data_IF_257672413191
#
_entry.id   IF_257672413191
#
_cell.length_a   1.000
_cell.length_b   1.000
_cell.length_c   1.000
_cell.angle_alpha   90.00
_cell.angle_beta   90.00
_cell.angle_gamma   90.00
#
_symmetry.space_group_name_H-M   'P 1'
#
loop_
_entity.id
_entity.type
_entity.pdbx_description
1 polymer ?
#
# COMPACT_ATOMS: atom_id res chain seq x y z
N UNK A 1 -59.18 45.72 -6.04
CA UNK A 1 -58.11 44.84 -7.01
C UNK A 1 -56.57 45.38 -6.22
N UNK A 2 -56.17 44.86 -5.28
CA UNK A 2 -55.21 45.13 -4.95
C UNK A 2 -53.94 44.09 -4.92
N UNK A 3 -52.85 44.33 -5.83
CA UNK A 3 -51.94 42.78 -5.36
C UNK A 3 -51.35 42.70 -4.54
N UNK A 4 -51.73 40.88 -4.03
CA UNK A 4 -50.59 40.57 -3.32
C UNK A 4 -49.08 40.18 -3.49
N UNK A 5 -47.95 40.97 -2.57
CA UNK A 5 -47.01 40.88 -2.57
C UNK A 5 -46.36 39.68 -2.08
N UNK A 6 -45.89 38.59 -2.56
CA UNK A 6 -45.25 37.40 -2.12
C UNK A 6 -43.99 37.65 -1.45
N UNK A 7 -44.30 37.75 0.01
CA UNK A 7 -42.51 37.60 0.38
C UNK A 7 -41.69 35.93 0.66
N UNK A 8 -40.91 36.10 -0.23
CA UNK A 8 -39.82 35.07 -0.46
C UNK A 8 -38.50 34.84 0.49
N UNK A 9 -39.15 33.99 1.76
CA UNK A 9 -38.25 34.18 2.48
C UNK A 9 -37.24 33.56 2.55
N UNK A 10 -36.00 33.97 2.42
CA UNK A 10 -34.39 33.23 1.74
C UNK A 10 -34.42 32.66 3.36
N UNK A 11 -33.94 31.29 3.62
CA UNK A 11 -34.24 30.79 4.29
C UNK A 11 -32.40 30.34 4.67
N UNK A 12 -30.97 30.89 5.10
CA UNK A 12 -29.72 30.57 5.19
C UNK A 12 -29.16 29.01 5.14
N UNK A 13 -29.28 28.31 4.14
CA UNK A 13 -28.42 27.26 4.12
C UNK A 13 -27.55 27.12 4.88
N UNK A 14 -27.84 26.28 6.14
CA UNK A 14 -26.78 25.65 7.32
C UNK A 14 -25.85 24.89 6.28
N UNK A 15 -24.66 25.73 5.84
CA UNK A 15 -23.47 24.73 5.74
C UNK A 15 -22.97 24.31 6.75
N UNK A 16 -23.20 22.57 6.93
CA UNK A 16 -22.66 22.05 7.80
C UNK A 16 -21.51 21.46 7.61
N UNK A 17 -20.87 22.55 8.22
CA UNK A 17 -19.24 22.54 8.08
C UNK A 17 -18.67 21.31 8.46
N UNK A 18 -18.25 20.92 6.92
CA UNK A 18 -16.71 19.58 7.53
C UNK A 18 -15.83 19.78 8.54
N UNK A 19 -16.21 18.83 9.72
CA UNK A 19 -15.01 18.93 10.95
C UNK A 19 -13.43 19.71 10.20
N UNK A 20 -13.10 19.99 10.79
CA UNK A 20 -11.54 20.45 10.55
C UNK A 20 -11.10 18.65 10.94
N UNK A 21 -9.58 18.17 9.96
CA UNK A 21 -9.42 16.84 9.88
C UNK A 21 -8.31 16.86 11.37
N UNK A 22 -8.74 15.72 12.16
CA UNK A 22 -7.99 16.08 13.72
C UNK A 22 -6.24 15.43 13.29
N UNK A 23 -5.53 16.01 13.54
CA UNK A 23 -4.59 15.90 13.66
C UNK A 23 -3.75 15.03 14.34
N UNK A 24 -4.25 14.80 15.53
CA UNK A 24 -3.56 13.79 16.34
C UNK A 24 -3.92 12.14 15.28
N UNK A 25 -5.41 12.39 14.73
CA UNK A 25 -5.63 10.63 14.14
C UNK A 25 -4.95 10.46 12.74
N UNK A 26 -4.83 11.55 11.98
CA UNK A 26 -3.29 11.92 10.84
C UNK A 26 -2.30 11.38 11.63
N UNK A 27 -1.77 11.69 12.46
CA UNK A 27 -0.28 11.86 13.07
C UNK A 27 -0.43 10.63 12.86
N UNK A 28 -1.23 9.75 13.78
CA UNK A 28 -1.13 8.04 14.46
C UNK A 28 -1.51 7.43 12.93
N UNK A 29 -2.51 7.44 11.58
CA UNK A 29 -2.33 6.44 10.56
C UNK A 29 -1.02 6.79 9.68
N UNK A 30 -0.31 8.29 9.65
CA UNK A 30 0.61 8.40 8.62
C UNK A 30 1.73 8.81 9.15
N UNK A 31 1.88 8.94 10.47
CA UNK A 31 3.36 9.26 10.88
C UNK A 31 3.96 8.34 11.71
N UNK A 32 3.30 7.79 12.55
CA UNK A 32 3.46 7.31 14.01
C UNK A 32 4.21 5.61 13.71
N UNK A 33 4.10 5.15 12.39
CA UNK A 33 4.87 3.75 12.22
C UNK A 33 5.91 4.12 12.12
N UNK A 34 6.82 4.75 11.68
CA UNK A 34 8.55 5.34 11.77
C UNK A 34 8.67 6.32 12.41
N UNK A 35 8.06 7.69 13.20
CA UNK A 35 8.07 8.52 14.14
C UNK A 35 7.76 7.71 15.65
N UNK A 36 6.98 7.16 15.91
CA UNK A 36 6.68 6.23 17.46
C UNK A 36 4.94 7.06 17.69
N UNK A 37 4.36 6.68 18.44
CA UNK A 37 3.16 7.13 19.00
C UNK A 37 3.77 8.69 19.44
N UNK A 38 4.44 8.76 20.21
CA UNK A 38 5.20 10.32 21.01
C UNK A 38 5.95 10.85 20.55
N UNK A 39 6.49 10.31 19.20
CA UNK A 39 7.59 11.47 18.38
C UNK A 39 8.45 11.11 18.56
N UNK A 40 9.23 9.73 19.15
CA UNK A 40 10.19 9.60 19.79
C UNK A 40 10.97 9.45 18.32
N UNK A 41 10.94 8.57 17.30
CA UNK A 41 11.33 8.05 16.31
C UNK A 41 12.06 6.42 17.11
N UNK A 42 12.93 6.34 16.39
CA UNK A 42 14.07 5.47 16.55
C UNK A 42 15.45 5.74 16.21
N UNK A 43 15.85 5.10 17.36
CA UNK A 43 17.47 5.87 17.39
C UNK A 43 18.42 5.77 16.17
N UNK A 44 18.99 6.42 15.46
CA UNK A 44 20.00 5.93 13.90
C UNK A 44 19.30 5.55 12.92
N UNK A 45 17.66 5.71 12.54
CA UNK A 45 16.80 4.57 11.60
C UNK A 45 15.96 5.78 11.42
N UNK A 46 15.12 6.55 12.74
CA UNK A 46 14.24 7.08 12.40
C UNK A 46 13.53 8.42 13.13
N UNK A 47 14.14 9.85 12.63
CA UNK A 47 14.31 10.73 13.58
C UNK A 47 13.46 11.04 14.26
N UNK A 48 13.68 11.57 15.61
CA UNK A 48 12.06 12.10 16.52
C UNK A 48 11.73 13.16 16.04
N UNK A 49 10.66 13.46 16.73
CA UNK A 49 9.50 14.83 15.87
C UNK A 49 9.37 15.27 17.39
N UNK A 50 9.64 14.64 18.61
CA UNK A 50 9.80 15.12 20.03
C UNK A 50 10.40 16.05 20.05
N UNK A 51 10.65 17.53 20.20
CA UNK A 51 11.85 18.54 21.24
C UNK A 51 13.05 18.16 19.81
N UNK A 52 12.45 18.15 18.46
CA UNK A 52 13.45 18.28 17.41
C UNK A 52 13.44 19.47 16.87
N UNK A 53 15.09 20.29 17.24
CA UNK A 53 15.90 20.91 16.73
C UNK A 53 15.50 21.11 15.61
N UNK A 54 15.42 20.54 14.92
CA UNK A 54 15.14 20.10 12.87
C UNK A 54 13.72 20.77 12.69
N UNK A 55 12.74 20.63 13.79
CA UNK A 55 11.54 21.17 12.82
C UNK A 55 11.80 23.11 13.23
N UNK A 56 12.71 23.33 13.80
CA UNK A 56 12.66 25.05 13.90
C UNK A 56 13.64 25.41 12.82
N UNK A 57 14.52 24.84 12.98
CA UNK A 57 16.26 25.31 12.62
C UNK A 57 15.99 24.88 10.58
N UNK A 58 15.48 23.54 10.58
CA UNK A 58 14.99 23.65 9.23
C UNK A 58 13.77 23.25 8.69
N UNK A 59 12.60 24.55 9.46
CA UNK A 59 11.28 24.27 9.37
C UNK A 59 10.64 24.02 7.90
N UNK A 60 11.21 24.79 6.67
CA UNK A 60 11.06 24.58 5.38
C UNK A 60 10.88 23.04 4.98
N UNK A 61 12.46 22.45 5.20
CA UNK A 61 12.68 21.19 5.21
C UNK A 61 11.81 20.31 5.62
N UNK A 62 11.35 20.57 6.83
CA UNK A 62 10.51 19.56 7.26
C UNK A 62 9.21 20.14 7.35
N UNK A 63 8.31 20.85 6.25
CA UNK A 63 7.14 20.92 6.11
C UNK A 63 7.19 20.66 4.51
N UNK A 64 8.20 20.35 3.75
CA UNK A 64 8.30 19.96 2.28
C UNK A 64 8.25 18.21 2.70
N UNK A 65 9.28 17.57 3.48
CA UNK A 65 9.27 16.24 3.68
C UNK A 65 7.89 15.23 3.67
N UNK A 66 6.89 15.60 4.16
CA UNK A 66 5.88 15.03 3.74
C UNK A 66 5.36 15.26 1.76
N UNK A 67 5.78 15.94 1.57
CA UNK A 67 5.20 16.60 0.36
C UNK A 67 6.44 16.04 -1.34
N UNK A 68 7.42 15.96 -0.79
CA UNK A 68 8.62 15.48 -1.58
C UNK A 68 9.00 14.24 -1.44
N UNK A 69 8.92 14.19 -0.20
CA UNK A 69 9.81 12.70 0.48
C UNK A 69 10.96 13.97 0.97
N UNK A 70 11.90 13.00 1.81
CA UNK A 70 12.90 13.27 2.71
C UNK A 70 14.44 12.46 2.22
N UNK A 71 15.70 12.62 1.52
CA UNK A 71 16.38 11.49 1.35
C UNK A 71 18.02 11.89 1.32
N UNK A 72 18.48 11.16 2.29
CA UNK A 72 20.23 11.64 2.32
C UNK A 72 20.63 12.07 4.09
N UNK A 73 21.42 12.39 4.21
CA UNK A 73 22.11 13.12 5.50
C UNK A 73 21.67 13.86 6.01
N UNK A 74 20.53 13.82 7.11
CA UNK A 74 20.10 15.37 7.98
C UNK A 74 20.62 14.79 9.62
N UNK A 75 20.68 16.06 10.18
CA UNK A 75 21.17 15.88 11.67
C UNK A 75 19.55 16.26 12.68
N UNK A 76 19.63 15.55 13.59
CA UNK A 76 18.42 15.93 14.77
C UNK A 76 18.60 15.85 15.77
N UNK A 77 18.76 16.91 16.79
CA UNK A 77 19.75 16.77 18.13
C UNK A 77 21.08 16.17 18.10
N UNK A 78 21.96 16.88 17.38
CA UNK A 78 23.01 16.47 17.41
C UNK A 78 23.24 14.95 16.53
N UNK A 79 22.33 14.31 16.44
CA UNK A 79 22.40 12.26 15.68
C UNK A 79 21.95 12.51 13.96
N UNK A 80 22.96 12.13 13.51
CA UNK A 80 22.70 11.87 12.29
C UNK A 80 22.07 10.28 11.58
N UNK A 81 21.33 10.72 10.77
CA UNK A 81 20.03 10.13 10.22
C UNK A 81 20.23 10.47 8.96
N UNK A 82 20.90 8.90 7.98
CA UNK A 82 20.56 8.68 6.77
C UNK A 82 19.91 7.50 6.36
N UNK A 83 18.42 8.13 6.24
CA UNK A 83 17.23 7.27 5.82
C UNK A 83 16.78 8.08 4.44
N UNK A 84 15.65 7.41 4.39
CA UNK A 84 14.50 7.61 3.53
C UNK A 84 13.02 7.64 3.88
N UNK A 85 12.53 8.93 4.25
CA UNK A 85 10.81 9.25 4.43
C UNK A 85 10.61 8.97 3.22
N UNK A 86 8.94 8.72 3.03
CA UNK A 86 8.37 8.74 1.88
C UNK A 86 7.64 9.93 1.72
N UNK A 87 7.28 10.22 0.58
CA UNK A 87 6.11 11.61 0.38
C UNK A 87 4.45 10.65 1.28
N UNK A 88 3.64 11.62 1.62
CA UNK A 88 2.50 11.26 2.00
C UNK A 88 1.30 11.82 1.06
N UNK A 89 0.38 11.06 0.82
CA UNK A 89 -0.47 11.44 0.24
C UNK A 89 -1.88 11.88 1.23
N UNK A 90 -1.29 13.36 0.95
CA UNK A 90 -2.58 13.83 1.89
C UNK A 90 -2.80 15.60 1.54
N UNK A 91 -4.29 16.00 1.56
CA UNK A 91 -4.45 17.14 1.79
C UNK A 91 -3.96 18.45 2.16
N UNK A 92 -3.94 19.44 1.78
CA UNK A 92 -3.12 20.73 2.06
C UNK A 92 -3.79 20.77 4.26
N UNK A 93 -5.10 21.04 4.33
CA UNK A 93 -5.83 20.74 5.20
C UNK A 93 -5.29 20.25 6.44
N UNK A 94 -5.11 18.77 5.93
CA UNK A 94 -4.83 16.91 6.79
C UNK A 94 -3.55 17.49 6.80
N UNK A 95 -2.37 18.13 6.14
CA UNK A 95 -0.72 17.96 6.89
C UNK A 95 -0.86 19.20 7.45
N UNK A 96 -1.53 20.20 7.13
CA UNK A 96 -1.58 21.34 8.22
C UNK A 96 -1.84 21.41 9.64
N UNK A 97 -2.92 19.78 9.55
CA UNK A 97 -3.46 19.71 11.50
C UNK A 97 -2.39 18.70 11.68
N UNK A 98 -1.99 18.25 10.79
CA UNK A 98 -0.50 16.96 11.29
C UNK A 98 0.21 17.83 11.60
N UNK A 99 0.69 18.49 11.15
CA UNK A 99 1.88 19.48 11.63
C UNK A 99 1.72 20.23 12.74
N UNK A 100 0.40 21.17 12.96
CA UNK A 100 -0.24 21.72 14.15
C UNK A 100 -0.14 20.55 15.15
N UNK A 101 -0.46 19.48 15.20
CA UNK A 101 0.01 18.68 16.13
C UNK A 101 0.67 18.65 16.67
N UNK A 102 2.15 17.78 15.85
CA UNK A 102 3.19 17.75 15.89
C UNK A 102 3.97 19.12 16.61
N UNK A 103 3.96 20.78 16.08
CA UNK A 103 4.43 22.09 16.97
C UNK A 103 4.23 21.65 17.97
N UNK A 104 2.64 21.94 18.73
CA UNK A 104 2.55 21.66 19.83
C UNK A 104 2.51 20.35 20.67
N UNK A 105 2.98 19.07 20.22
CA UNK A 105 2.74 18.38 21.29
C UNK A 105 4.59 17.55 21.63
N UNK A 106 4.64 17.03 22.42
CA UNK A 106 5.63 16.83 22.96
C UNK A 106 6.60 17.20 23.40
N UNK A 107 6.46 18.41 23.88
CA UNK A 107 7.24 19.92 24.41
C UNK A 107 7.76 20.37 23.40
N UNK A 108 7.52 20.47 22.10
CA UNK A 108 7.09 21.49 20.87
C UNK A 108 6.91 22.71 21.59
N UNK A 109 6.81 23.88 20.52
CA UNK A 109 6.52 25.00 20.81
C UNK A 109 6.67 25.73 19.19
N UNK A 110 6.48 25.24 18.32
CA UNK A 110 6.48 25.57 17.37
C UNK A 110 5.64 26.93 16.84
N UNK A 111 5.55 27.75 15.65
CA UNK A 111 4.62 28.28 15.32
C UNK A 111 4.15 27.58 14.36
N UNK A 112 2.19 27.78 14.54
CA UNK A 112 1.49 26.69 13.65
C UNK A 112 1.81 27.25 12.07
N UNK A 113 0.92 26.09 11.53
CA UNK A 113 1.39 25.94 9.74
C UNK A 113 -0.10 26.26 9.32
N UNK A 114 -0.20 27.36 8.15
CA UNK A 114 -1.59 27.61 7.68
C UNK A 114 -1.53 26.49 6.36
N UNK A 115 -2.75 26.36 5.85
CA UNK A 115 -3.22 25.77 4.85
C UNK A 115 -2.16 26.17 3.63
N UNK A 116 -2.56 27.83 3.47
CA UNK A 116 -1.98 28.23 2.55
C UNK A 116 -0.28 28.40 2.52
N UNK A 117 0.25 28.42 3.41
CA UNK A 117 1.47 27.43 3.72
C UNK A 117 2.23 26.33 3.09
N UNK A 118 1.15 25.38 3.23
CA UNK A 118 1.46 24.05 2.89
C UNK A 118 1.05 24.08 1.26
N UNK A 119 0.14 24.99 0.60
CA UNK A 119 -0.33 24.87 -0.56
C UNK A 119 1.25 25.45 -1.22
N UNK A 120 1.37 26.53 -0.78
CA UNK A 120 2.16 27.62 -1.21
C UNK A 120 3.84 26.60 -1.09
N UNK A 121 3.96 25.73 -0.49
CA UNK A 121 5.10 24.79 -0.49
C UNK A 121 4.61 24.12 -2.10
N UNK A 122 3.82 23.00 -1.62
CA UNK A 122 2.99 21.97 -2.63
C UNK A 122 3.16 22.47 -4.25
N UNK A 123 2.70 24.05 -4.50
CA UNK A 123 2.72 24.45 -5.67
C UNK A 123 4.24 24.49 -5.90
N UNK A 124 5.36 24.52 -5.25
CA UNK A 124 6.67 24.89 -5.48
C UNK A 124 7.35 23.80 -5.50
N UNK A 125 6.70 22.39 -4.84
CA UNK A 125 7.36 20.78 -5.20
C UNK A 125 6.67 20.75 -6.43
N UNK A 126 7.65 20.74 -7.23
CA UNK A 126 7.99 19.76 -8.87
C UNK A 126 8.13 18.39 -8.16
N UNK A 127 7.04 17.85 -7.68
CA UNK A 127 7.23 15.88 -7.78
C UNK A 127 8.22 15.90 -9.42
N UNK A 128 9.35 15.55 -9.61
CA UNK A 128 9.97 15.44 -10.44
C UNK A 128 9.02 14.07 -10.98
N UNK A 129 8.65 13.97 -12.24
CA UNK A 129 8.21 13.28 -12.96
C UNK A 129 8.86 12.34 -13.05
N UNK A 130 8.32 10.83 -12.59
CA UNK A 130 8.84 9.54 -12.49
C UNK A 130 10.32 9.66 -13.85
N UNK A 131 9.71 10.47 -14.77
CA UNK A 131 10.90 10.46 -15.95
C UNK A 131 12.60 11.49 -15.54
N UNK A 132 12.01 12.48 -14.77
CA UNK A 132 13.04 13.22 -13.88
C UNK A 132 13.66 12.89 -13.13
N UNK A 133 13.08 11.77 -12.23
CA UNK A 133 13.65 10.79 -10.92
C UNK A 133 14.50 10.08 -11.37
N UNK A 134 14.14 9.49 -12.69
CA UNK A 134 15.46 8.33 -13.54
C UNK A 134 16.11 9.28 -14.16
N UNK A 135 16.30 10.20 -14.53
CA UNK A 135 17.25 11.24 -15.06
C UNK A 135 17.95 11.75 -14.02
N UNK A 136 17.55 12.07 -13.20
CA UNK A 136 18.48 12.87 -11.68
C UNK A 136 18.86 11.57 -10.78
N UNK A 137 18.53 9.83 -11.22
CA UNK A 137 19.04 8.83 -10.22
C UNK A 137 20.64 8.41 -11.69
N UNK A 138 21.58 9.16 -10.79
CA UNK A 138 23.11 9.20 -11.64
C UNK A 138 23.07 7.12 -11.87
N UNK A 139 23.77 6.60 -12.52
CA UNK A 139 24.07 5.36 -13.18
C UNK A 139 24.08 4.62 -11.88
N UNK A 140 25.19 5.12 -10.83
CA UNK A 140 25.63 4.88 -9.59
C UNK A 140 24.51 4.08 -8.18
N UNK A 141 23.26 5.28 -8.71
CA UNK A 141 22.67 4.09 -7.96
C UNK A 141 21.87 2.81 -7.99
N UNK A 142 22.05 2.62 -9.45
CA UNK A 142 21.91 0.74 -9.54
C UNK A 142 22.71 0.04 -8.75
N UNK A 143 22.68 -1.04 -8.04
CA UNK A 143 23.40 -1.91 -7.13
C UNK A 143 24.07 -2.53 -8.28
N UNK A 144 24.99 -2.48 -7.27
CA UNK A 144 26.72 -3.67 -8.26
C UNK A 144 26.25 -4.73 -9.01
N UNK A 145 26.16 -4.71 -10.08
CA UNK A 145 25.96 -5.81 -10.80
C UNK A 145 27.11 -6.89 -10.63
N UNK A 146 26.43 -8.70 -10.23
CA UNK A 146 27.06 -10.02 -10.15
C UNK A 146 27.84 -9.62 -11.49
N UNK A 147 29.13 -10.57 -11.12
CA UNK A 147 30.24 -10.29 -12.83
C UNK A 147 29.38 -11.63 -13.63
N UNK A 148 29.48 -11.04 -15.06
CA UNK A 148 28.22 -11.23 -15.99
C UNK A 148 27.37 -10.78 -16.20
N UNK A 149 26.59 -10.03 -14.84
CA UNK A 149 25.52 -9.49 -15.11
C UNK A 149 25.53 -7.76 -15.19
N UNK A 150 24.69 -7.55 -15.95
CA UNK A 150 24.28 -5.67 -16.36
C UNK A 150 23.25 -5.00 -15.66
N UNK A 151 23.10 -4.91 -14.42
CA UNK A 151 21.62 -4.04 -14.65
C UNK A 151 21.78 -2.71 -15.52
N UNK A 152 19.86 -2.53 -16.23
CA UNK A 152 19.76 -1.58 -17.02
C UNK A 152 18.74 -0.69 -16.39
N UNK A 153 17.60 0.46 -16.63
CA UNK A 153 16.55 0.74 -16.25
C UNK A 153 16.02 0.52 -17.92
N UNK A 154 14.61 -0.40 -17.51
CA UNK A 154 13.77 -0.86 -18.90
C UNK A 154 13.55 0.40 -19.29
N UNK A 155 12.10 0.54 -18.55
CA UNK A 155 11.11 1.63 -18.74
C UNK A 155 11.28 2.95 -17.30
N UNK A 156 10.57 4.38 -17.92
CA UNK A 156 10.11 5.17 -16.78
C UNK A 156 8.60 4.40 -16.65
N UNK A 157 8.38 4.49 -15.45
CA UNK A 157 6.78 4.27 -14.90
C UNK A 157 6.57 5.73 -13.83
N UNK A 158 5.45 6.34 -14.21
CA UNK A 158 4.51 7.65 -13.43
C UNK A 158 4.03 7.01 -12.92
N UNK A 159 3.92 5.48 -12.26
CA UNK A 159 2.90 5.05 -11.90
C UNK A 159 3.57 4.22 -10.04
N UNK A 160 3.13 3.39 -9.21
CA UNK A 160 3.25 2.65 -8.32
C UNK A 160 3.19 1.42 -8.66
N UNK A 161 4.17 0.36 -9.26
CA UNK A 161 3.91 -0.87 -9.52
C UNK A 161 4.22 -1.77 -8.44
N UNK A 162 3.48 -2.35 -8.25
CA UNK A 162 3.01 -3.93 -7.30
C UNK A 162 3.53 -5.00 -7.67
N UNK A 163 3.03 -5.53 -8.80
CA UNK A 163 3.18 -6.85 -9.23
C UNK A 163 3.59 -6.67 -10.85
N UNK A 164 4.66 -7.90 -11.23
CA UNK A 164 4.88 -7.97 -12.76
C UNK A 164 4.56 -9.28 -13.17
N UNK A 165 3.82 -9.87 -13.64
CA UNK A 165 3.52 -11.21 -14.73
C UNK A 165 4.11 -11.33 -16.18
N UNK A 166 4.45 -12.54 -16.79
CA UNK A 166 4.98 -12.47 -18.25
C UNK A 166 3.42 -13.02 -18.80
N UNK A 167 3.23 -12.17 -19.68
CA UNK A 167 2.25 -11.90 -21.07
C UNK A 167 2.17 -13.28 -21.52
N UNK A 168 1.09 -14.06 -22.08
CA UNK A 168 1.33 -15.30 -22.53
C UNK A 168 1.91 -15.16 -23.91
N UNK A 169 1.71 -14.00 -24.74
CA UNK A 169 2.37 -14.00 -26.23
C UNK A 169 4.09 -13.45 -25.98
N UNK A 170 5.15 -13.86 -24.91
CA UNK A 170 5.99 -14.28 -24.63
C UNK A 170 7.09 -12.73 -24.70
N UNK A 171 5.90 -11.27 -25.51
CA UNK A 171 6.73 -10.51 -26.01
C UNK A 171 6.56 -9.27 -25.28
N UNK A 172 5.15 -9.39 -23.91
CA UNK A 172 5.37 -8.10 -23.01
C UNK A 172 5.44 -8.98 -21.82
N UNK A 173 5.52 -7.90 -20.45
CA UNK A 173 5.02 -7.74 -19.22
C UNK A 173 3.45 -6.98 -18.76
N UNK A 174 3.05 -7.58 -18.32
CA UNK A 174 1.98 -7.10 -17.73
C UNK A 174 2.04 -6.65 -16.03
N UNK A 175 1.89 -5.47 -15.70
CA UNK A 175 2.32 -4.63 -14.63
C UNK A 175 1.08 -4.46 -13.92
N UNK A 176 1.02 -4.54 -12.59
CA UNK A 176 -0.48 -4.28 -11.70
C UNK A 176 0.19 -2.50 -11.18
N UNK A 177 -0.62 -1.31 -11.09
CA UNK A 177 -0.26 -0.49 -10.55
C UNK A 177 -1.01 -0.50 -9.01
N UNK A 178 -0.85 -0.33 -7.56
CA UNK A 178 -1.37 -0.08 -6.05
C UNK A 178 -3.37 0.47 -6.53
N UNK A 179 -2.82 1.17 -7.54
CA UNK A 179 -4.34 2.19 -8.20
C UNK A 179 -5.29 0.79 -8.67
N UNK A 180 -4.84 -0.30 -8.88
CA UNK A 180 -5.21 -1.06 -10.03
C UNK A 180 -5.64 -1.13 -11.19
N UNK A 181 -4.64 0.18 -12.10
CA UNK A 181 -3.78 -0.21 -13.46
C UNK A 181 -3.25 -1.36 -13.79
N UNK A 182 -4.02 -1.69 -15.02
CA UNK A 182 -3.30 -2.89 -15.44
C UNK A 182 -2.48 -2.41 -16.60
N UNK A 183 -1.30 -2.43 -17.19
CA UNK A 183 -0.58 -1.96 -18.01
C UNK A 183 0.30 -3.14 -18.71
N UNK A 184 0.50 -2.78 -19.93
CA UNK A 184 1.45 -3.84 -20.52
C UNK A 184 2.48 -2.94 -21.26
N UNK A 185 4.12 -4.03 -20.69
CA UNK A 185 5.32 -3.30 -21.11
C UNK A 185 6.07 -3.98 -22.34
N UNK A 186 6.04 -3.51 -23.72
CA UNK A 186 7.21 -4.48 -24.67
C UNK A 186 8.23 -4.53 -24.52
N UNK A 187 8.92 -5.91 -24.08
CA UNK A 187 10.34 -6.12 -23.50
C UNK A 187 11.39 -5.53 -25.05
N UNK A 188 11.02 -5.68 -26.18
CA UNK A 188 11.85 -5.00 -27.63
C UNK A 188 11.66 -3.61 -27.57
N UNK A 189 10.38 -2.94 -27.54
CA UNK A 189 10.31 -1.74 -28.03
C UNK A 189 10.36 -0.79 -26.68
N UNK A 190 10.11 -1.12 -25.34
CA UNK A 190 9.97 -0.48 -24.14
C UNK A 190 8.49 0.13 -23.83
N UNK A 191 8.24 0.26 -24.83
CA UNK A 191 6.45 0.62 -24.59
C UNK A 191 5.84 0.35 -23.83
N UNK A 192 5.19 1.59 -22.80
CA UNK A 192 3.94 0.94 -21.96
C UNK A 192 2.77 1.25 -22.04
N UNK A 193 1.86 0.88 -21.77
CA UNK A 193 0.40 0.74 -22.74
C UNK A 193 -0.83 0.70 -21.88
N UNK A 194 -1.59 1.89 -21.28
CA UNK A 194 -2.67 0.89 -20.27
C UNK A 194 -3.39 0.16 -21.22
N UNK A 195 -3.71 -0.86 -20.52
CA UNK A 195 -4.86 -2.01 -20.55
C UNK A 195 -6.29 -1.49 -20.08
N UNK A 196 -6.45 -1.58 -19.21
CA UNK A 196 -7.61 -1.16 -18.22
C UNK A 196 -6.84 -0.22 -17.09
N UNK A 197 -7.92 0.74 -16.79
CA UNK A 197 -8.15 1.50 -15.64
C UNK A 197 -8.63 1.05 -14.28
N UNK A 198 -8.30 0.99 -13.00
CA UNK A 198 -8.78 0.72 -11.72
C UNK A 198 -9.81 1.14 -11.72
N UNK A 199 -10.04 2.83 -11.75
CA UNK A 199 -11.27 3.18 -12.07
C UNK A 199 -12.37 2.90 -12.34
N UNK A 200 -12.26 1.71 -13.54
CA UNK A 200 -13.29 1.22 -14.20
C UNK A 200 -13.59 -0.25 -14.34
N UNK A 201 -12.97 -0.72 -12.93
CA UNK A 201 -12.75 -2.09 -12.55
C UNK A 201 -13.58 -1.81 -10.93
N UNK A 202 -12.74 -1.16 -10.04
CA UNK A 202 -12.60 -1.24 -8.94
C UNK A 202 -14.03 -0.40 -8.33
N UNK A 203 -15.25 -0.80 -7.02
CA UNK A 203 -15.87 0.17 -6.34
C UNK A 203 -15.31 1.43 -5.63
N UNK A 204 -15.82 2.37 -6.55
CA UNK A 204 -15.30 4.42 -6.27
C UNK A 204 -16.35 4.09 -5.12
N UNK A 205 -17.10 3.60 -4.24
CA UNK A 205 -17.94 3.84 -3.36
C UNK A 205 -16.32 3.38 -1.95
N UNK A 206 -15.96 2.69 -2.44
CA UNK A 206 -15.08 2.09 -0.67
C UNK A 206 -13.60 2.65 -1.63
N UNK A 207 -12.87 3.26 0.16
CA UNK A 207 -12.01 3.73 -0.13
C UNK A 207 -10.51 2.93 0.24
N UNK A 208 -9.27 3.53 0.56
CA UNK A 208 -8.31 3.16 0.79
C UNK A 208 -8.43 1.87 -0.03
N UNK A 209 -8.02 1.75 -1.19
CA UNK A 209 -7.22 1.04 -2.56
C UNK A 209 -5.99 0.42 -2.65
N UNK A 210 -5.97 -0.49 -2.30
CA UNK A 210 -4.65 -1.75 -2.72
C UNK A 210 -4.59 -2.79 -3.42
N UNK A 211 -4.10 -3.01 -4.37
CA UNK A 211 -3.75 -3.72 -5.68
C UNK A 211 -2.52 -4.50 -5.38
N UNK A 212 -2.56 -5.65 -5.31
CA UNK A 212 -1.22 -6.69 -4.67
C UNK A 212 -0.80 -7.87 -5.74
N UNK A 213 -1.43 -8.49 -5.53
CA UNK A 213 -1.64 -10.22 -6.35
C UNK A 213 -1.81 -9.43 -7.60
N UNK A 214 -1.18 -10.14 -8.40
CA UNK A 214 -0.90 -10.40 -9.81
C UNK A 214 -0.42 -11.88 -10.47
N UNK A 215 -0.97 -12.67 -11.06
CA UNK A 215 -0.85 -13.95 -11.67
C UNK A 215 -1.31 -14.31 -12.96
N UNK A 216 -1.22 -15.08 -13.83
CA UNK A 216 -1.83 -16.30 -14.73
C UNK A 216 -1.96 -17.64 -14.34
N UNK A 217 -2.69 -18.35 -15.06
CA UNK A 217 -3.08 -19.75 -14.87
C UNK A 217 -2.76 -20.29 -16.32
N UNK A 218 -2.57 -21.91 -16.74
CA UNK A 218 -2.99 -22.40 -17.70
C UNK A 218 -3.22 -22.49 -18.55
N UNK A 219 -4.82 -21.91 -18.14
CA UNK A 219 -5.49 -21.15 -19.28
C UNK A 219 -5.18 -20.20 -20.10
N UNK A 220 -4.20 -18.98 -19.16
CA UNK A 220 -4.30 -17.79 -19.91
C UNK A 220 -4.64 -16.71 -19.21
N UNK A 221 -5.49 -17.17 -18.39
CA UNK A 221 -6.59 -16.34 -18.00
C UNK A 221 -5.38 -15.27 -17.02
N UNK A 222 -5.83 -13.85 -16.70
CA UNK A 222 -4.81 -12.92 -15.85
C UNK A 222 -5.84 -12.65 -14.58
N UNK A 223 -5.13 -12.83 -13.26
CA UNK A 223 -5.69 -13.03 -12.02
C UNK A 223 -5.16 -11.41 -11.04
N UNK A 224 -5.93 -10.49 -10.73
CA UNK A 224 -5.36 -9.67 -10.11
C UNK A 224 -6.13 -9.66 -8.68
N UNK A 225 -5.57 -8.62 -7.49
CA UNK A 225 -6.45 -8.99 -6.19
C UNK A 225 -6.13 -6.99 -5.87
N UNK A 226 -7.85 -7.19 -5.19
CA UNK A 226 -7.96 -5.65 -4.41
C UNK A 226 -8.21 -5.58 -3.34
N UNK A 227 -7.82 -4.97 -2.16
CA UNK A 227 -8.12 -4.46 -0.93
C UNK A 227 -8.38 -3.07 -0.81
N UNK A 228 -9.72 -3.70 -0.82
CA UNK A 228 -10.45 -1.71 -0.72
C UNK A 228 -11.48 -1.65 0.82
N UNK A 229 -10.92 -0.26 1.52
CA UNK A 229 -11.42 -0.17 2.68
C UNK A 229 -12.81 -0.15 2.52
N UNK A 230 -13.91 -0.62 3.44
CA UNK A 230 -14.63 -0.16 3.87
C UNK A 230 -15.00 0.31 4.97
N UNK A 231 -15.57 1.90 5.07
CA UNK A 231 -15.40 2.38 5.93
C UNK A 231 -16.64 2.76 6.89
N UNK A 232 -17.96 2.45 5.60
CA UNK A 232 -19.26 2.46 6.34
C UNK A 232 -19.66 0.99 7.16
N UNK A 233 -18.92 0.24 7.41
CA UNK A 233 -18.50 -0.80 8.45
C UNK A 233 -17.83 -0.22 9.48
N UNK A 234 -18.14 -1.07 10.75
CA UNK A 234 -17.21 -0.88 12.24
C UNK A 234 -17.60 -2.56 12.71
N UNK A 235 -16.09 -2.91 13.07
CA UNK A 235 -14.49 -2.16 12.85
C UNK A 235 -14.85 -2.13 10.62
N UNK A 236 -13.74 -1.15 10.42
CA UNK A 236 -13.92 -1.29 9.32
C UNK A 236 -13.64 -2.40 8.59
N UNK A 237 -13.68 -2.38 7.22
CA UNK A 237 -13.66 -4.04 6.59
C UNK A 237 -12.94 -3.74 5.65
N UNK A 238 -11.50 -4.71 5.12
CA UNK A 238 -11.40 -5.10 3.83
C UNK A 238 -11.83 -6.00 3.18
N UNK A 239 -12.94 -5.65 2.18
CA UNK A 239 -13.02 -5.80 0.97
C UNK A 239 -12.37 -6.80 0.00
N UNK A 240 -12.25 -7.70 -0.34
CA UNK A 240 -11.39 -8.27 -1.01
C UNK A 240 -11.82 -9.04 -2.28
N UNK A 241 -11.48 -8.88 -3.57
CA UNK A 241 -11.82 -9.48 -4.66
C UNK A 241 -10.67 -9.56 -5.31
N UNK A 242 -10.84 -10.65 -5.97
CA UNK A 242 -10.10 -11.43 -6.67
C UNK A 242 -10.55 -10.87 -8.56
N UNK A 243 -10.15 -10.44 -9.58
CA UNK A 243 -10.26 -10.27 -10.56
C UNK A 243 -9.96 -10.99 -11.54
N UNK A 244 -10.76 -11.37 -12.74
CA UNK A 244 -10.47 -12.81 -13.23
C UNK A 244 -10.67 -12.27 -15.01
N UNK A 245 -9.76 -12.66 -15.55
CA UNK A 245 -10.36 -12.37 -17.07
C UNK A 245 -10.87 -13.75 -17.60
N UNK A 246 -11.05 -13.77 -19.02
CA UNK A 246 -11.13 -14.41 -20.00
C UNK A 246 -9.96 -15.26 -20.63
N UNK A 247 -9.55 -16.55 -20.94
CA UNK A 247 -8.46 -16.87 -21.85
C UNK A 247 -7.92 -15.95 -22.35
N UNK A 248 -6.69 -15.34 -22.33
CA UNK A 248 -6.08 -15.36 -23.78
C UNK A 248 -6.10 -15.56 -24.92
N UNK A 249 -6.53 -14.82 -25.89
CA UNK A 249 -7.15 -15.80 -27.60
C UNK A 249 -6.29 -15.30 -28.42
N UNK A 250 -5.04 -14.67 -28.23
CA UNK A 250 -3.84 -14.45 -29.18
C UNK A 250 -4.52 -12.96 -29.60
N UNK A 251 -4.80 -12.53 -30.89
CA UNK A 251 -4.70 -11.14 -31.26
C UNK A 251 -6.15 -10.37 -31.01
N UNK A 252 -7.05 -11.15 -30.17
CA UNK A 252 -8.57 -10.21 -29.18
C UNK A 252 -7.72 -9.96 -27.82
N UNK A 253 -6.64 -10.46 -27.42
CA UNK A 253 -6.11 -10.00 -26.18
C UNK A 253 -7.02 -10.64 -24.89
N UNK A 254 -6.88 -10.52 -23.96
CA UNK A 254 -7.60 -10.07 -22.69
C UNK A 254 -9.28 -9.45 -22.57
N UNK A 255 -10.08 -10.43 -22.27
CA UNK A 255 -11.18 -9.35 -21.57
C UNK A 255 -10.74 -8.27 -20.54
N UNK A 256 -11.76 -7.55 -20.53
CA UNK A 256 -12.03 -6.40 -19.32
C UNK A 256 -12.11 -7.70 -18.14
N UNK A 257 -11.08 -7.53 -16.51
CA UNK A 257 -11.25 -8.57 -15.48
C UNK A 257 -12.93 -8.06 -15.16
N UNK A 258 -13.00 -9.11 -14.49
CA UNK A 258 -14.66 -9.71 -13.91
C UNK A 258 -14.59 -10.12 -12.47
N UNK A 259 -14.98 -9.80 -11.51
CA UNK A 259 -15.15 -10.05 -10.22
C UNK A 259 -15.43 -11.72 -10.18
N UNK A 260 -14.30 -12.50 -9.84
CA UNK A 260 -14.42 -14.03 -9.58
C UNK A 260 -14.57 -14.23 -8.57
N UNK A 261 -13.69 -14.19 -7.68
CA UNK A 261 -14.25 -14.25 -6.30
C UNK A 261 -14.07 -13.42 -4.95
N UNK A 262 -14.85 -13.13 -4.32
CA UNK A 262 -14.91 -12.35 -2.89
C UNK A 262 -15.28 -12.06 -2.12
N UNK A 263 -14.42 -11.94 -1.05
CA UNK A 263 -14.29 -12.17 0.26
C UNK A 263 -13.45 -10.96 1.39
N UNK A 264 -13.24 -11.36 2.68
CA UNK A 264 -13.09 -10.00 3.26
C UNK A 264 -12.93 -10.44 4.80
N UNK A 265 -11.85 -9.23 5.73
CA UNK A 265 -12.20 -9.54 6.98
C UNK A 265 -12.31 -7.82 7.94
N UNK A 266 -12.29 -7.64 8.88
CA UNK A 266 -12.41 -6.20 9.56
C UNK A 266 -10.84 -6.31 9.59
N UNK A 267 -10.32 -4.93 9.47
CA UNK A 267 -9.35 -4.88 10.07
C UNK A 267 -8.78 -4.82 11.14
N UNK A 268 -7.74 -4.99 11.41
CA UNK A 268 -7.10 -5.22 12.95
C UNK A 268 -6.21 -4.14 13.36
N UNK A 269 -4.88 -3.84 13.59
CA UNK A 269 -4.10 -3.03 14.60
C UNK A 269 -3.71 -2.03 13.19
N UNK A 270 -4.43 -0.89 13.12
CA UNK A 270 -4.39 0.54 11.78
C UNK A 270 -3.32 0.00 10.77
N UNK A 271 -1.93 0.69 11.17
CA UNK A 271 -0.80 0.63 9.55
C UNK A 271 -0.57 -0.94 9.47
N UNK A 272 -1.06 -2.12 10.50
CA UNK A 272 -0.17 -2.94 9.63
C UNK A 272 -0.92 -4.34 9.27
N UNK A 273 -1.86 -3.55 8.63
CA UNK A 273 -2.69 -4.62 7.60
C UNK A 273 -2.24 -5.04 6.83
N UNK A 274 -1.61 -5.84 6.42
CA UNK A 274 -1.20 -6.20 5.13
C UNK A 274 -1.96 -6.96 3.94
N UNK A 275 -2.99 -7.02 4.19
CA UNK A 275 -4.30 -7.51 3.13
C UNK A 275 -3.64 -8.95 2.16
N UNK A 276 -4.09 -8.99 1.01
CA UNK A 276 -4.07 -10.35 0.79
C UNK A 276 -3.08 -9.61 -1.05
N UNK A 277 -2.01 -10.75 -0.39
CA UNK A 277 -0.94 -10.39 -1.26
C UNK A 277 -0.39 -10.94 -2.63
N UNK A 278 -0.54 -12.06 -3.01
CA UNK A 278 -0.23 -12.66 -3.91
C UNK A 278 -0.95 -13.92 -4.92
N UNK A 279 -1.14 -14.05 -5.75
CA UNK A 279 -1.84 -14.93 -6.20
C UNK A 279 -0.88 -15.91 -7.54
N UNK A 280 -0.92 -17.25 -7.28
CA UNK A 280 0.26 -18.00 -8.29
C UNK A 280 -0.85 -19.35 -8.45
N UNK A 281 -0.98 -19.80 -9.35
CA UNK A 281 -0.86 -21.19 -9.77
C UNK A 281 -0.48 -22.25 -9.51
N UNK A 282 -0.73 -23.24 -8.45
CA UNK A 282 0.05 -24.28 -8.27
C UNK A 282 -0.08 -24.95 -9.11
N UNK A 283 1.21 -26.18 -9.13
CA UNK A 283 1.75 -27.52 -9.84
C UNK A 283 0.37 -28.51 -9.74
N UNK A 284 -0.54 -28.72 -9.03
CA UNK A 284 -2.08 -29.18 -9.02
C UNK A 284 -2.82 -28.36 -9.71
N UNK A 285 -2.44 -27.41 -10.71
CA UNK A 285 -3.60 -26.35 -11.01
C UNK A 285 -4.34 -25.85 -10.16
N UNK A 286 -4.52 -25.52 -8.90
CA UNK A 286 -5.04 -24.49 -7.86
C UNK A 286 -4.50 -23.23 -8.09
N UNK A 287 -5.18 -22.13 -7.50
CA UNK A 287 -4.81 -20.84 -7.76
C UNK A 287 -4.56 -20.48 -5.93
N UNK A 288 -3.18 -20.45 -5.66
CA UNK A 288 -3.04 -20.46 -4.00
C UNK A 288 -2.93 -18.66 -4.31
N UNK A 289 -3.01 -18.41 -2.61
CA UNK A 289 -3.35 -17.16 -2.51
C UNK A 289 -2.41 -16.91 -0.93
N UNK A 290 -1.51 -15.94 -1.13
CA UNK A 290 -1.23 -15.14 0.37
C UNK A 290 -1.67 -14.21 0.55
N UNK A 291 -2.08 -14.38 2.19
CA UNK A 291 -3.05 -13.47 2.76
C UNK A 291 -1.93 -12.83 4.04
N UNK A 292 -1.38 -11.67 4.26
CA UNK A 292 -1.22 -10.64 5.57
C UNK A 292 -1.94 -11.19 6.35
N UNK A 293 -1.07 -10.44 7.68
CA UNK A 293 -1.19 -10.52 9.11
C UNK A 293 -2.51 -9.04 9.35
N UNK A 294 -3.11 -8.98 9.90
CA UNK A 294 -3.76 -8.05 10.30
C UNK A 294 -3.20 -7.16 11.60
N UNK A 295 -2.36 -7.93 12.42
CA UNK A 295 -1.46 -7.14 13.41
C UNK A 295 0.26 -7.05 12.65
N UNK A 296 0.91 -6.64 13.69
CA UNK A 296 2.10 -6.74 13.87
C UNK A 296 2.73 -7.73 14.04
N UNK A 297 2.64 -8.01 15.63
CA UNK A 297 2.73 -8.88 16.59
C UNK A 297 1.49 -9.69 17.29
N UNK A 298 0.45 -9.96 16.14
CA UNK A 298 -0.40 -10.25 16.90
C UNK A 298 -1.01 -9.78 18.40
N UNK A 299 -1.09 -8.54 18.50
CA UNK A 299 -1.52 -7.65 19.54
C UNK A 299 -3.33 -6.99 18.74
N UNK A 300 -3.46 -6.91 20.14
CA UNK A 300 -5.14 -6.06 20.22
C UNK A 300 -4.88 -4.60 19.37
N UNK A 301 -6.08 -4.63 19.05
CA UNK A 301 -6.30 -3.10 18.37
C UNK A 301 -6.92 -2.46 19.83
N UNK A 302 -6.20 -0.67 19.87
CA UNK A 302 -7.02 -0.01 21.17
C UNK A 302 -8.34 0.79 20.56
N UNK A 303 -8.26 0.58 18.95
CA UNK A 303 -9.24 1.94 18.50
C UNK A 303 -10.98 0.86 17.92
N UNK A 304 -11.79 2.19 17.90
CA UNK A 304 -13.22 1.42 17.80
C UNK A 304 -13.14 1.00 16.42
N UNK A 305 -12.10 2.03 15.42
CA UNK A 305 -12.47 1.65 14.33
C UNK A 305 -11.69 0.34 13.89
N UNK A 306 -11.05 -0.88 14.86
CA UNK A 306 -10.28 -1.53 14.22
C UNK A 306 -10.89 -3.18 15.17
N UNK A 307 -10.60 -3.70 14.85
CA UNK A 307 -11.01 -4.96 15.26
C UNK A 307 -10.38 -5.09 16.39
N UNK A 308 -10.70 -5.53 17.73
CA UNK A 308 -9.61 -5.94 18.76
C UNK A 308 -9.07 -7.56 18.83
N UNK A 309 -10.00 -8.33 17.89
CA UNK A 309 -8.86 -10.04 17.97
C UNK A 309 -8.10 -9.86 17.16
N UNK A 310 -7.08 -10.62 17.54
CA UNK A 310 -5.90 -10.89 16.91
C UNK A 310 -5.94 -11.39 15.32
N UNK A 311 -5.47 -12.23 14.43
CA UNK A 311 -5.28 -12.93 13.63
C UNK A 311 -6.49 -13.71 13.25
N UNK A 312 -7.61 -13.52 12.19
CA UNK A 312 -8.88 -14.37 12.07
C UNK A 312 -8.72 -15.45 10.82
N UNK A 313 -9.91 -16.16 10.33
CA UNK A 313 -9.55 -16.89 9.81
C UNK A 313 -9.05 -17.23 8.64
N UNK A 314 -9.30 -15.69 7.76
CA UNK A 314 -8.36 -15.85 6.56
C UNK A 314 -6.73 -15.04 6.60
N UNK A 315 -6.76 -14.64 7.81
CA UNK A 315 -5.04 -13.61 7.99
C UNK A 315 -4.25 -14.43 8.63
N UNK A 316 -2.89 -14.06 7.61
CA UNK A 316 -1.55 -15.03 8.41
C UNK A 316 -1.57 -16.32 7.46
N UNK A 317 -2.18 -16.22 6.55
CA UNK A 317 -2.10 -17.92 5.88
C UNK A 317 -1.77 -17.40 4.51
N UNK A 318 -1.43 -18.99 3.96
CA UNK A 318 -1.53 -19.07 2.68
C UNK A 318 -2.63 -20.02 2.42
N UNK A 319 -3.35 -20.00 1.51
CA UNK A 319 -5.05 -20.53 0.83
C UNK A 319 -4.93 -20.58 -0.20
N UNK A 320 -5.97 -21.94 -0.80
CA UNK A 320 -6.10 -21.90 -2.53
C UNK A 320 -7.44 -21.83 -2.71
N UNK A 321 -7.54 -22.15 -4.10
CA UNK A 321 -9.02 -22.04 -4.86
C UNK A 321 -9.12 -22.66 -5.75
N UNK A 322 -10.02 -23.49 -6.57
CA UNK A 322 -10.52 -23.83 -7.69
C UNK A 322 -10.51 -23.16 -8.48
N UNK A 323 -9.49 -23.06 -9.79
CA UNK A 323 -10.25 -21.74 -10.89
C UNK A 323 -11.34 -22.45 -11.83
N UNK A 324 -11.51 -23.81 -11.46
CA UNK A 324 -12.49 -24.42 -12.43
C UNK A 324 -13.82 -24.50 -11.71
N UNK A 325 -14.03 -24.02 -10.10
CA UNK A 325 -15.37 -23.98 -9.53
C UNK A 325 -16.37 -22.58 -10.34
N UNK A 326 -17.30 -22.70 -10.25
CA UNK A 326 -18.06 -21.68 -10.51
C UNK A 326 -18.22 -21.01 -9.29
N UNK A 327 -18.52 -21.46 -7.94
CA UNK A 327 -18.24 -21.16 -6.41
C UNK A 327 -16.70 -21.51 -5.56
N UNK A 328 -15.68 -21.05 -5.98
CA UNK A 328 -14.91 -21.38 -5.75
C UNK A 328 -14.67 -21.51 -4.14
N UNK A 329 -14.12 -22.09 -3.19
CA UNK A 329 -13.93 -22.40 -1.41
C UNK A 329 -12.57 -22.18 -1.20
N UNK A 330 -12.19 -21.31 -0.14
CA UNK A 330 -11.27 -21.07 0.54
C UNK A 330 -10.73 -22.51 1.27
N UNK A 331 -9.70 -22.96 0.60
CA UNK A 331 -9.10 -23.99 1.62
C UNK A 331 -7.38 -23.59 1.99
N UNK A 332 -7.62 -23.69 3.23
CA UNK A 332 -6.66 -23.50 3.95
C UNK A 332 -5.25 -24.24 3.84
N UNK A 333 -3.87 -23.79 2.96
CA UNK A 333 -2.92 -24.62 2.82
C UNK A 333 -1.60 -24.55 4.07
N UNK A 334 -1.90 -23.37 4.80
CA UNK A 334 -1.07 -22.86 6.19
C UNK A 334 -0.84 -21.96 6.64
N UNK A 335 -0.80 -22.32 8.16
CA UNK A 335 -1.38 -21.19 9.14
C UNK A 335 0.63 -20.13 9.49
N UNK A 336 0.21 -19.23 10.32
CA UNK A 336 1.37 -18.76 11.37
C UNK A 336 2.58 -18.18 10.01
N UNK A 337 1.83 -17.45 9.15
CA UNK A 337 2.81 -16.73 7.72
C UNK A 337 1.90 -15.19 8.22
N UNK A 338 2.96 -14.20 8.99
CA UNK A 338 2.69 -12.83 8.86
C UNK A 338 2.46 -12.29 7.56
N UNK A 339 3.06 -11.96 7.01
CA UNK A 339 3.32 -11.30 5.66
C UNK A 339 4.01 -12.05 4.53
N UNK A 340 3.52 -13.31 4.16
CA UNK A 340 3.97 -14.10 2.96
C UNK A 340 3.90 -13.07 1.77
N UNK A 341 4.82 -12.34 1.41
CA UNK A 341 4.71 -11.41 0.08
C UNK A 341 4.70 -11.87 -1.06
N UNK A 342 5.64 -12.73 -1.04
CA UNK A 342 5.96 -13.39 -2.27
C UNK A 342 5.97 -15.22 -2.31
N UNK A 343 5.35 -15.77 -3.16
CA UNK A 343 5.87 -17.48 -2.77
C UNK A 343 5.82 -17.99 -4.16
N UNK A 344 6.62 -19.14 -4.66
CA UNK A 344 7.06 -19.60 -5.84
C UNK A 344 7.31 -20.93 -5.86
N UNK A 345 7.03 -22.13 -7.13
CA UNK A 345 7.71 -23.41 -6.74
C UNK A 345 8.97 -23.39 -7.54
N UNK A 346 9.81 -23.95 -6.99
CA UNK A 346 11.23 -24.51 -7.48
C UNK A 346 10.82 -25.68 -8.64
N UNK A 347 11.84 -26.19 -10.02
CA UNK A 347 11.68 -27.40 -9.93
C UNK A 347 11.37 -28.57 -9.64
N UNK A 348 11.36 -29.22 -7.99
CA UNK A 348 10.91 -30.23 -7.63
C UNK A 348 9.39 -30.07 -6.92
N UNK A 349 8.52 -29.13 -7.17
CA UNK A 349 7.40 -28.80 -7.04
C UNK A 349 7.24 -28.29 -5.38
N UNK A 350 8.39 -27.88 -4.57
CA UNK A 350 8.56 -27.35 -3.54
C UNK A 350 8.09 -26.16 -3.57
N UNK A 351 7.19 -25.27 -2.86
CA UNK A 351 6.42 -24.29 -2.59
C UNK A 351 7.75 -23.65 -1.51
N UNK A 352 7.89 -22.28 -1.84
CA UNK A 352 8.80 -21.67 -1.05
C UNK A 352 8.09 -20.06 -1.04
N UNK A 353 7.98 -19.62 0.14
CA UNK A 353 7.44 -18.47 0.62
C UNK A 353 8.59 -17.26 1.06
N UNK A 354 8.70 -15.87 0.69
CA UNK A 354 9.24 -15.11 1.62
C UNK A 354 8.71 -14.16 2.04
N UNK A 355 8.63 -13.79 3.45
CA UNK A 355 8.12 -13.54 4.63
C UNK A 355 8.80 -12.25 5.03
N UNK A 356 7.67 -11.22 5.68
CA UNK A 356 8.33 -9.54 5.89
C UNK A 356 7.99 -10.13 6.99
N UNK A 357 9.05 -9.48 8.28
CA UNK A 357 9.05 -9.57 9.76
C UNK A 357 8.06 -8.95 10.19
N UNK A 358 8.58 -8.65 11.80
CA UNK A 358 7.41 -7.52 12.62
C UNK A 358 8.48 -6.10 12.56
N UNK A 359 7.88 -5.14 12.20
CA UNK A 359 8.36 -3.73 12.30
C UNK A 359 9.54 -3.93 14.06
N UNK A 360 9.82 -4.75 14.32
CA UNK A 360 10.71 -4.80 15.78
C UNK A 360 11.50 -5.42 15.18
N UNK A 361 12.13 -5.07 14.22
CA UNK A 361 13.43 -5.60 13.33
C UNK A 361 13.79 -7.27 13.70
N UNK A 362 13.17 -7.95 13.26
CA UNK A 362 13.15 -9.35 13.58
C UNK A 362 13.38 -9.44 11.72
N UNK A 363 14.44 -10.63 11.74
CA UNK A 363 14.88 -11.22 10.19
C UNK A 363 13.64 -11.48 9.24
N UNK A 364 13.99 -10.97 7.88
CA UNK A 364 12.85 -11.46 7.29
C UNK A 364 13.18 -13.31 7.10
N UNK A 365 12.00 -13.75 6.38
CA UNK A 365 12.04 -15.71 6.56
C UNK A 365 12.04 -16.06 5.47
N UNK A 366 12.88 -16.80 4.90
CA UNK A 366 12.34 -17.45 3.90
C UNK A 366 12.06 -19.19 4.33
N UNK A 367 10.36 -19.31 3.92
CA UNK A 367 9.91 -20.68 4.05
C UNK A 367 9.58 -21.69 3.11
N UNK A 368 10.08 -22.73 3.20
CA UNK A 368 9.54 -24.18 2.86
C UNK A 368 8.29 -24.38 3.40
N UNK A 369 7.53 -23.66 2.55
CA UNK A 369 5.66 -23.71 2.64
C UNK A 369 5.02 -25.18 2.75
N UNK A 370 4.68 -26.32 3.60
CA UNK A 370 4.12 -27.90 3.66
C UNK A 370 2.82 -27.40 4.05
N UNK A 371 1.95 -27.92 2.98
CA UNK A 371 0.15 -28.28 3.75
C UNK A 371 0.20 -28.74 5.09
N UNK A 372 -0.92 -28.26 5.88
CA UNK A 372 -1.07 -28.49 6.96
C UNK A 372 -0.19 -27.89 8.42
N UNK A 373 0.86 -27.03 7.85
CA UNK A 373 1.72 -26.39 8.78
C UNK A 373 1.51 -25.36 9.25
N UNK A 374 2.18 -24.76 10.52
CA UNK A 374 1.92 -23.53 11.08
C UNK A 374 3.36 -22.79 11.47
N UNK A 375 3.55 -21.91 10.89
CA UNK A 375 5.02 -21.12 10.85
C UNK A 375 5.15 -19.98 11.79
N UNK A 376 4.38 -19.88 13.08
CA UNK A 376 4.82 -19.71 14.25
C UNK A 376 3.65 -18.25 14.62
N UNK A 377 4.07 -17.46 13.79
CA UNK A 377 3.14 -16.18 13.20
C UNK A 377 1.84 -16.35 14.59
N UNK A 378 0.84 -15.95 15.24
CA UNK A 378 1.41 -14.25 15.96
C UNK A 378 2.83 -15.01 17.37
N UNK A 379 3.44 -15.89 17.35
CA UNK A 379 3.55 -16.79 18.72
C UNK A 379 5.10 -16.93 18.66
N UNK A 380 6.10 -16.94 17.47
CA UNK A 380 7.07 -17.13 17.49
C UNK A 380 7.22 -16.34 15.87
N UNK A 381 8.41 -15.70 16.36
CA UNK A 381 9.31 -15.40 14.95
C UNK A 381 10.76 -15.71 15.13
N UNK A 382 11.01 -15.71 13.28
CA UNK A 382 12.16 -16.50 12.76
C UNK A 382 13.81 -16.00 12.85
#
# INVERSE_FOLDING_TARGET
MHPLRSLLCLLPALVLGQGQPDGADLYRQYCAACHGQEGRGIAAVFPPLAGADFLATQRAKALRAPLEGLRGDITVNGQKYNGWMPPVTLTDEQLAAVFNHIFSQWGNRHPATSVQEIAALRSQTKYPTHAQLLAAMSPDVLPAAPAGWKFTVAAPLDFQPTRLVAHPDGKHVVILAASGDLWSWNIATHDVKLLWSGKDILDPKLGDTTCLGLGTDDRGRLYFISNQGNKAKQPVFNEVTIWRTEPWTGEGGWSKPQAWFRTGYNFGVGPYNHGVNHIAQGPDGLMYVSSGSRTDGGEEGNSPNYDKSGENALTAKLWRLDPQSADPRIEVVAHGLRNTYHFSWDHQGRLLGVENGTDADTPEELNWIKSGKHYGFPYEFG
#
